data_IF_014765189835
#
_entry.id   IF_014765189835
#
_cell.length_a   1.000
_cell.length_b   1.000
_cell.length_c   1.000
_cell.angle_alpha   90.00
_cell.angle_beta   90.00
_cell.angle_gamma   90.00
#
_symmetry.space_group_name_H-M   'P 1'
#
loop_
_entity.id
_entity.type
_entity.pdbx_description
1 polymer ?
#
# COMPACT_ATOMS: atom_id res chain seq x y z
N UNK A 1 -17.55 -36.42 61.18
CA UNK A 1 -17.67 -35.64 59.95
C UNK A 1 -17.30 -36.10 58.58
N UNK A 2 -18.08 -36.81 57.53
CA UNK A 2 -18.61 -36.29 56.20
C UNK A 2 -17.74 -35.45 55.19
N UNK A 3 -17.46 -36.79 54.14
CA UNK A 3 -16.68 -36.37 53.09
C UNK A 3 -17.19 -35.05 52.42
N UNK A 4 -15.65 -35.03 51.78
CA UNK A 4 -15.87 -33.98 50.45
C UNK A 4 -14.65 -34.18 49.53
N UNK A 5 -15.45 -34.62 48.27
CA UNK A 5 -14.65 -34.69 46.75
C UNK A 5 -14.26 -34.08 45.97
N UNK A 6 -12.60 -34.49 45.69
CA UNK A 6 -12.30 -34.19 44.65
C UNK A 6 -11.88 -34.93 43.82
N UNK A 7 -12.46 -35.23 42.82
CA UNK A 7 -12.02 -36.23 41.75
C UNK A 7 -11.44 -35.38 40.57
N UNK A 8 -9.96 -35.65 40.31
CA UNK A 8 -9.22 -34.54 39.48
C UNK A 8 -9.08 -35.73 38.63
N UNK A 9 -10.11 -35.13 37.13
CA UNK A 9 -9.33 -36.26 36.11
C UNK A 9 -8.59 -35.66 35.38
N UNK A 10 -7.40 -36.81 35.07
CA UNK A 10 -6.29 -36.47 34.33
C UNK A 10 -6.40 -36.65 33.12
N UNK A 11 -6.64 -36.23 32.46
CA UNK A 11 -7.26 -36.64 31.02
C UNK A 11 -5.64 -36.69 30.01
N UNK A 12 -5.55 -37.54 29.77
CA UNK A 12 -4.01 -38.25 28.59
C UNK A 12 -4.42 -38.13 27.49
N UNK A 13 -3.65 -37.80 26.56
CA UNK A 13 -3.67 -37.81 25.25
C UNK A 13 -3.89 -36.51 24.55
N UNK A 14 -3.22 -35.83 23.52
CA UNK A 14 -1.91 -36.22 22.75
C UNK A 14 -1.37 -35.32 22.49
N UNK A 15 0.24 -35.50 22.74
CA UNK A 15 1.38 -34.70 22.05
C UNK A 15 0.86 -34.35 20.69
N UNK A 16 0.17 -33.51 20.07
CA UNK A 16 0.39 -33.58 18.45
C UNK A 16 1.87 -33.53 18.15
N UNK A 17 2.73 -33.89 17.80
CA UNK A 17 4.05 -33.95 17.01
C UNK A 17 3.41 -32.99 16.04
N UNK A 18 3.70 -31.77 15.98
CA UNK A 18 4.05 -30.47 15.44
C UNK A 18 4.90 -31.18 14.50
N UNK A 19 4.71 -31.56 13.20
CA UNK A 19 5.63 -31.66 12.43
C UNK A 19 5.53 -30.50 11.79
N UNK A 20 7.06 -29.98 11.64
CA UNK A 20 7.84 -28.29 11.61
C UNK A 20 7.37 -28.68 9.96
N UNK A 21 6.19 -27.77 9.48
CA UNK A 21 5.80 -27.54 8.42
C UNK A 21 7.07 -26.98 7.88
N UNK A 22 7.90 -27.48 7.10
CA UNK A 22 8.91 -26.51 6.31
C UNK A 22 8.45 -25.50 5.70
N UNK A 23 8.61 -24.76 5.90
CA UNK A 23 7.95 -23.25 5.30
C UNK A 23 9.38 -23.32 4.44
N UNK A 24 8.95 -24.01 2.91
CA UNK A 24 9.74 -24.06 1.68
C UNK A 24 9.03 -22.92 1.34
N UNK A 25 9.93 -22.05 0.66
CA UNK A 25 9.77 -20.86 0.30
C UNK A 25 8.84 -19.69 0.36
N UNK A 26 8.95 -18.77 0.81
CA UNK A 26 8.09 -17.17 0.22
C UNK A 26 7.61 -16.97 -0.93
N UNK A 27 8.25 -17.77 -2.02
CA UNK A 27 7.75 -17.49 -3.64
C UNK A 27 6.75 -17.97 -3.93
N UNK A 28 5.50 -18.06 -3.13
CA UNK A 28 4.32 -18.28 -3.69
C UNK A 28 3.38 -17.26 -3.26
N UNK A 29 3.22 -16.28 -3.03
CA UNK A 29 2.54 -15.75 -2.16
C UNK A 29 2.40 -13.94 -2.35
N UNK A 30 3.55 -13.37 -2.76
CA UNK A 30 3.97 -12.07 -3.45
C UNK A 30 3.33 -11.94 -5.01
N UNK A 31 2.66 -11.00 -5.50
CA UNK A 31 2.30 -10.19 -6.15
C UNK A 31 3.55 -9.50 -6.91
N UNK A 32 3.98 -8.70 -6.03
CA UNK A 32 5.23 -7.58 -6.38
C UNK A 32 6.29 -7.83 -6.52
N UNK A 33 7.64 -7.31 -6.87
CA UNK A 33 8.88 -7.97 -7.22
C UNK A 33 9.67 -7.26 -5.52
N UNK A 34 10.33 -8.66 -5.18
CA UNK A 34 11.13 -8.19 -3.83
C UNK A 34 12.20 -6.79 -4.41
N UNK A 35 12.18 -6.32 -5.75
CA UNK A 35 13.41 -5.35 -5.75
C UNK A 35 12.64 -3.52 -6.43
N UNK A 36 11.39 -4.19 -6.46
CA UNK A 36 10.37 -3.17 -6.73
C UNK A 36 10.38 -1.78 -6.31
N UNK A 37 10.17 -0.36 -6.94
CA UNK A 37 10.03 0.87 -6.29
C UNK A 37 8.82 1.25 -7.05
N UNK A 38 8.75 2.23 -6.67
CA UNK A 38 7.21 2.88 -7.11
C UNK A 38 7.62 4.20 -6.83
N UNK A 39 7.34 5.48 -8.04
CA UNK A 39 7.87 6.50 -7.38
C UNK A 39 6.61 7.09 -6.74
N UNK A 40 6.80 8.09 -5.81
CA UNK A 40 5.47 8.99 -4.73
C UNK A 40 5.90 10.25 -4.48
N UNK A 41 4.80 10.70 -4.11
CA UNK A 41 4.84 12.51 -3.90
C UNK A 41 3.05 13.26 -3.73
N UNK A 42 2.95 14.07 -3.03
CA UNK A 42 2.11 14.70 -2.92
C UNK A 42 2.17 15.83 -4.01
N UNK A 43 0.68 15.57 -4.12
CA UNK A 43 0.44 16.89 -5.82
C UNK A 43 -0.30 18.15 -5.79
N UNK A 44 -0.69 19.15 -6.27
CA UNK A 44 -1.41 20.09 -5.60
C UNK A 44 -2.32 20.91 -6.79
N UNK A 45 -3.06 21.08 -6.82
CA UNK A 45 -3.61 22.02 -7.75
C UNK A 45 -3.69 23.56 -7.71
N UNK A 46 -3.01 24.18 -8.70
CA UNK A 46 -2.96 25.63 -8.69
C UNK A 46 -2.77 25.90 -9.95
N UNK A 47 -3.14 27.35 -10.80
CA UNK A 47 -3.20 27.99 -11.24
C UNK A 47 -3.87 27.16 -12.36
N UNK A 48 -4.62 26.04 -12.10
CA UNK A 48 -5.58 25.45 -13.44
C UNK A 48 -4.76 24.07 -13.34
N UNK A 49 -3.64 23.87 -12.75
CA UNK A 49 -3.02 22.40 -13.40
C UNK A 49 -2.83 21.89 -12.19
N UNK A 50 -1.99 20.30 -11.85
CA UNK A 50 -1.56 19.55 -11.04
C UNK A 50 0.23 19.62 -10.97
N UNK A 51 0.71 19.71 -10.17
CA UNK A 51 2.05 19.79 -10.11
C UNK A 51 2.36 18.91 -8.76
N UNK A 52 3.51 18.21 -8.55
CA UNK A 52 4.44 17.68 -7.48
C UNK A 52 4.93 19.00 -6.86
N UNK A 53 4.76 18.81 -5.77
CA UNK A 53 5.01 20.14 -4.45
C UNK A 53 6.10 19.43 -3.32
N UNK A 54 6.45 17.67 -3.53
CA UNK A 54 8.06 17.90 -3.29
C UNK A 54 9.18 18.27 -3.72
N UNK A 55 9.85 19.00 -3.15
CA UNK A 55 10.97 19.85 -3.33
C UNK A 55 11.98 18.93 -4.61
N UNK A 56 12.09 18.25 -4.44
CA UNK A 56 13.09 17.07 -5.52
C UNK A 56 12.20 16.47 -6.86
N UNK A 57 10.44 16.48 -6.51
CA UNK A 57 9.86 16.28 -7.39
C UNK A 57 9.24 14.67 -6.94
N UNK A 58 8.97 13.68 -7.74
CA UNK A 58 8.72 12.11 -6.93
C UNK A 58 9.89 11.56 -6.37
N UNK A 59 9.65 10.89 -5.29
CA UNK A 59 10.81 9.90 -4.88
C UNK A 59 10.06 8.28 -5.19
N UNK A 60 11.51 7.54 -5.22
CA UNK A 60 11.49 6.01 -5.42
C UNK A 60 11.12 5.67 -4.12
N UNK A 61 9.92 4.53 -3.89
CA UNK A 61 9.66 4.02 -3.15
C UNK A 61 9.94 2.74 -2.92
N UNK A 62 11.02 2.01 -2.77
CA UNK A 62 11.35 0.58 -2.74
C UNK A 62 10.16 -0.62 -1.96
N UNK A 63 10.11 -1.16 -2.08
CA UNK A 63 9.23 -2.14 -1.57
C UNK A 63 10.29 -2.81 -0.02
N UNK A 64 11.72 -2.70 -0.42
CA UNK A 64 12.75 -3.04 0.40
C UNK A 64 12.65 -2.76 2.20
N UNK A 65 11.27 -1.24 1.67
CA UNK A 65 11.72 -0.80 3.29
C UNK A 65 10.32 -1.59 4.18
N UNK A 66 9.84 -2.46 3.65
CA UNK A 66 9.17 -3.35 4.28
C UNK A 66 9.38 -4.26 5.75
N UNK A 67 10.73 -4.81 5.23
CA UNK A 67 11.18 -5.43 6.98
C UNK A 67 11.31 -4.91 7.77
N UNK A 68 10.81 -3.91 7.76
CA UNK A 68 10.45 -2.85 9.12
C UNK A 68 9.63 -1.59 9.42
N UNK A 69 9.14 -1.29 8.38
CA UNK A 69 7.80 -0.64 8.30
C UNK A 69 8.39 0.63 9.03
N UNK A 70 9.62 0.85 7.57
CA UNK A 70 10.86 2.05 8.00
C UNK A 70 10.10 3.51 6.69
N UNK A 71 8.74 4.10 7.62
CA UNK A 71 8.58 5.15 6.28
C UNK A 71 10.01 6.19 5.75
N UNK A 72 9.74 5.90 4.79
CA UNK A 72 11.06 6.28 3.45
C UNK A 72 10.96 8.01 3.62
N UNK A 73 11.75 8.86 3.80
CA UNK A 73 11.60 10.19 3.02
C UNK A 73 11.21 10.66 2.14
N UNK A 74 10.03 11.55 1.38
CA UNK A 74 10.35 11.15 0.31
C UNK A 74 10.38 12.71 -0.22
N UNK A 75 11.00 13.76 0.81
CA UNK A 75 11.10 15.42 0.12
C UNK A 75 10.47 15.86 0.79
N UNK A 76 10.46 17.76 0.92
CA UNK A 76 10.02 18.62 1.80
C UNK A 76 9.17 18.90 1.06
N UNK A 77 7.78 19.42 1.29
CA UNK A 77 6.64 19.97 0.33
C UNK A 77 7.43 21.41 0.08
N UNK A 78 7.31 22.06 -0.94
CA UNK A 78 8.34 23.42 -1.23
C UNK A 78 6.92 24.27 -2.04
N UNK A 79 6.63 25.62 -1.39
CA UNK A 79 5.85 26.30 -1.73
C UNK A 79 6.31 27.83 -1.63
N UNK A 80 5.52 28.46 -2.01
CA UNK A 80 5.86 29.99 -1.92
C UNK A 80 6.49 30.76 -1.00
N UNK A 81 5.52 30.15 -0.13
CA UNK A 81 5.75 30.68 1.13
C UNK A 81 6.94 29.95 1.95
N UNK A 82 7.67 29.22 1.57
CA UNK A 82 8.77 28.52 1.74
C UNK A 82 9.16 26.64 1.47
N UNK A 83 9.86 26.05 2.43
CA UNK A 83 9.77 25.30 3.01
C UNK A 83 9.14 24.38 3.78
N UNK A 84 8.09 23.85 3.59
CA UNK A 84 7.21 23.17 4.86
C UNK A 84 7.28 21.46 5.06
N UNK A 85 6.70 21.10 5.52
CA UNK A 85 7.01 19.67 6.12
C UNK A 85 7.68 18.49 5.41
N UNK A 86 8.82 18.09 5.93
CA UNK A 86 9.12 17.03 5.40
C UNK A 86 7.99 15.57 5.30
N UNK A 87 7.89 15.10 4.04
CA UNK A 87 6.79 13.85 3.81
C UNK A 87 7.76 12.46 4.13
N UNK A 88 6.96 11.86 4.44
CA UNK A 88 7.53 10.66 4.36
C UNK A 88 6.43 9.44 3.98
N UNK A 89 6.74 8.51 3.23
CA UNK A 89 6.14 7.65 2.70
C UNK A 89 6.28 6.11 3.18
N UNK A 90 5.48 5.35 3.27
CA UNK A 90 5.51 3.55 3.23
C UNK A 90 4.66 3.22 2.48
N UNK A 91 4.83 2.07 1.76
CA UNK A 91 3.47 1.14 1.28
C UNK A 91 3.19 -0.04 2.21
N UNK A 92 2.48 -0.69 1.69
CA UNK A 92 2.46 -2.53 2.06
C UNK A 92 1.51 -3.20 0.85
N UNK A 93 2.03 -4.82 0.92
CA UNK A 93 1.39 -5.37 0.41
C UNK A 93 0.33 -6.26 1.49
N UNK A 94 -1.01 -6.60 1.89
CA UNK A 94 -1.58 -7.13 2.55
C UNK A 94 -2.37 -8.39 1.91
N UNK A 95 -2.17 -9.66 1.87
CA UNK A 95 -2.55 -10.82 1.02
C UNK A 95 -3.76 -11.08 2.62
N UNK A 96 -5.30 -10.92 2.01
CA UNK A 96 -6.42 -11.75 2.55
C UNK A 96 -6.83 -12.94 1.47
N UNK A 97 -7.63 -13.68 2.91
CA UNK A 97 -8.12 -15.09 1.70
C UNK A 97 -8.76 -14.91 0.93
N UNK A 98 -9.29 -13.62 0.01
CA UNK A 98 -10.14 -13.51 -0.86
C UNK A 98 -9.99 -12.21 -1.23
N UNK A 99 -9.12 -11.36 -1.40
CA UNK A 99 -8.47 -10.19 -1.84
C UNK A 99 -7.17 -9.66 -1.35
N UNK A 100 -6.27 -9.22 -1.94
CA UNK A 100 -5.16 -9.03 -2.13
C UNK A 100 -5.39 -7.07 -2.21
N UNK A 101 -4.41 -6.39 -0.98
CA UNK A 101 -4.73 -5.00 -1.06
C UNK A 101 -2.83 -4.28 -0.98
N UNK A 102 -3.23 -3.00 -2.01
CA UNK A 102 -1.64 -2.30 -1.79
C UNK A 102 -1.81 -1.30 -1.04
N UNK A 103 -1.56 -1.14 0.03
CA UNK A 103 -1.41 0.28 0.63
C UNK A 103 -0.52 1.40 0.41
N UNK A 104 -0.67 2.40 0.37
CA UNK A 104 0.49 3.49 0.23
C UNK A 104 -0.45 4.36 1.60
N UNK A 105 1.14 4.73 2.58
CA UNK A 105 0.34 5.30 3.48
C UNK A 105 1.70 7.11 3.93
N UNK A 106 1.19 8.28 3.41
CA UNK A 106 2.01 9.32 3.64
C UNK A 106 1.71 10.06 4.87
N UNK A 107 2.63 10.82 5.84
CA UNK A 107 2.36 11.26 6.47
C UNK A 107 3.59 12.78 6.69
N UNK A 108 3.68 13.40 7.27
CA UNK A 108 4.41 14.47 7.50
C UNK A 108 5.47 13.90 8.95
N UNK A 109 6.58 14.06 9.13
CA UNK A 109 7.19 13.64 9.68
C UNK A 109 7.66 14.40 11.04
N UNK A 110 6.99 16.09 11.24
CA UNK A 110 6.76 16.51 12.22
C UNK A 110 5.17 16.41 12.90
N UNK A 111 4.50 16.09 12.21
CA UNK A 111 3.01 16.07 11.93
C UNK A 111 2.08 17.36 11.93
N UNK A 112 3.02 18.27 11.29
CA UNK A 112 2.55 19.49 10.48
C UNK A 112 1.87 18.65 9.56
N UNK A 113 0.23 19.70 8.95
CA UNK A 113 -0.20 19.56 7.86
C UNK A 113 0.58 19.65 6.15
N UNK A 114 -0.08 18.75 5.55
CA UNK A 114 0.88 18.60 4.46
C UNK A 114 1.17 20.11 3.83
N UNK A 115 -0.01 20.96 3.53
CA UNK A 115 -0.12 21.84 2.74
C UNK A 115 -1.09 23.55 3.68
N UNK A 116 -0.29 23.95 4.18
CA UNK A 116 -1.19 25.47 4.89
C UNK A 116 -1.91 26.37 4.55
N UNK A 117 -2.81 26.97 5.02
CA UNK A 117 -3.59 27.99 4.36
C UNK A 117 -2.86 29.11 3.47
N UNK A 118 -3.34 29.28 2.81
CA UNK A 118 -2.86 30.44 1.86
C UNK A 118 -1.89 29.87 0.90
N UNK A 119 -0.84 28.73 0.96
CA UNK A 119 0.13 28.41 0.76
C UNK A 119 -0.10 28.62 -1.20
N UNK A 120 1.44 28.40 -1.70
CA UNK A 120 1.73 29.05 -3.02
C UNK A 120 2.22 28.21 -3.60
N UNK A 121 2.08 28.13 -5.02
CA UNK A 121 2.87 27.63 -6.43
C UNK A 121 2.86 28.71 -7.71
N UNK A 122 4.25 29.31 -7.79
CA UNK A 122 4.26 30.51 -9.12
C UNK A 122 3.05 31.36 -8.92
N UNK A 123 2.84 31.64 -7.62
CA UNK A 123 2.13 33.02 -7.22
C UNK A 123 0.38 33.02 -7.56
N UNK A 124 0.29 31.34 -7.61
CA UNK A 124 -1.28 31.18 -7.56
C UNK A 124 -1.42 30.06 -6.40
N UNK A 125 -2.77 30.34 -5.09
CA UNK A 125 -2.87 29.68 -4.60
C UNK A 125 -3.17 28.31 -4.56
N UNK A 126 -3.29 27.51 -3.75
CA UNK A 126 -3.41 26.13 -3.91
C UNK A 126 -4.95 25.94 -3.65
N UNK A 127 -5.60 25.20 -4.53
CA UNK A 127 -6.80 24.90 -4.08
C UNK A 127 -7.43 24.07 -4.08
N UNK A 128 -6.65 22.77 -4.03
CA UNK A 128 -6.55 21.23 -3.54
C UNK A 128 -5.49 21.03 -3.28
N UNK A 129 -5.16 19.70 -3.09
CA UNK A 129 -3.99 18.53 -3.21
C UNK A 129 -4.58 17.15 -2.92
N UNK A 130 -3.48 16.75 -3.29
CA UNK A 130 -3.58 15.00 -3.16
C UNK A 130 -2.53 14.25 -3.14
N UNK A 131 -2.57 13.08 -2.94
CA UNK A 131 -1.26 11.59 -3.29
C UNK A 131 -1.18 11.31 -4.65
N UNK A 132 0.20 11.05 -5.19
CA UNK A 132 0.24 10.55 -6.02
C UNK A 132 1.13 9.21 -5.78
N UNK A 133 0.94 7.58 -6.98
CA UNK A 133 1.75 6.53 -6.69
C UNK A 133 2.01 6.57 -8.35
N UNK A 134 3.19 6.05 -8.26
CA UNK A 134 3.28 5.89 -10.00
C UNK A 134 3.98 7.22 -11.22
N UNK A 135 3.67 7.96 -10.51
CA UNK A 135 4.04 9.40 -11.27
C UNK A 135 5.02 9.38 -12.08
N UNK A 136 5.17 10.49 -12.97
CA UNK A 136 5.86 9.83 -14.44
C UNK A 136 6.16 8.84 -14.65
N UNK A 137 5.00 8.22 -14.69
CA UNK A 137 4.80 6.80 -15.74
C UNK A 137 5.98 5.72 -14.63
N UNK A 138 6.71 5.46 -13.40
CA UNK A 138 7.09 4.80 -12.76
C UNK A 138 6.36 4.35 -11.77
N UNK A 139 5.43 3.23 -12.07
CA UNK A 139 4.45 2.46 -11.07
C UNK A 139 4.86 1.31 -10.77
N UNK A 140 4.36 0.50 -10.43
CA UNK A 140 4.92 -1.09 -9.09
C UNK A 140 5.19 -2.14 -10.18
N UNK A 141 6.18 -2.36 -10.43
CA UNK A 141 6.65 -3.29 -10.99
C UNK A 141 6.34 -5.13 -10.24
N UNK A 142 5.19 -5.43 -11.09
CA UNK A 142 4.79 -7.00 -10.60
C UNK A 142 5.49 -8.52 -10.91
N UNK A 143 5.51 -9.15 -10.23
CA UNK A 143 6.61 -10.27 -10.94
C UNK A 143 5.89 -10.82 -12.24
N UNK A 144 6.88 -11.40 -13.00
CA UNK A 144 6.65 -11.93 -14.35
C UNK A 144 6.13 -12.84 -14.85
N UNK A 145 5.20 -13.79 -13.51
CA UNK A 145 4.11 -14.17 -13.62
C UNK A 145 2.53 -13.88 -13.30
N UNK A 146 2.66 -12.72 -13.07
CA UNK A 146 1.67 -11.94 -13.17
C UNK A 146 1.31 -11.00 -14.56
N UNK A 147 0.42 -11.50 -15.41
CA UNK A 147 0.01 -10.99 -17.01
C UNK A 147 -0.97 -9.99 -16.51
N UNK A 148 -1.93 -9.66 -15.52
CA UNK A 148 -2.66 -8.46 -15.11
C UNK A 148 -2.66 -8.34 -14.43
N UNK A 149 -3.23 -7.34 -13.88
CA UNK A 149 -3.72 -6.97 -12.26
C UNK A 149 -4.96 -5.76 -12.45
N UNK A 150 -6.07 -5.96 -12.07
CA UNK A 150 -7.35 -5.06 -11.83
C UNK A 150 -7.26 -4.38 -10.62
N UNK A 151 -7.70 -3.44 -10.67
CA UNK A 151 -7.49 -1.94 -9.72
C UNK A 151 -9.51 -2.89 -9.60
N UNK A 152 -9.99 -3.16 -8.19
CA UNK A 152 -11.19 -3.17 -7.88
C UNK A 152 -11.80 -1.90 -7.24
N UNK A 153 -11.09 -1.82 -5.57
CA UNK A 153 -11.36 -1.11 -4.98
C UNK A 153 -10.34 0.08 -4.80
N UNK A 154 -10.89 1.76 -4.33
CA UNK A 154 -10.16 2.30 -3.85
C UNK A 154 -10.54 2.71 -2.36
N UNK A 155 -9.86 2.75 -1.14
CA UNK A 155 -10.62 3.37 -0.50
C UNK A 155 -8.86 4.19 0.37
N UNK A 156 -9.62 5.78 0.53
CA UNK A 156 -8.62 6.83 0.76
C UNK A 156 -9.11 7.14 2.51
N UNK A 157 -8.42 7.43 2.99
CA UNK A 157 -8.31 7.07 4.39
C UNK A 157 -6.93 8.85 5.18
N UNK A 158 -8.17 9.51 5.88
CA UNK A 158 -7.34 10.97 6.40
C UNK A 158 -7.12 11.24 7.77
N UNK A 159 -6.41 11.50 8.11
CA UNK A 159 -5.77 11.80 9.94
C UNK A 159 -5.45 13.32 9.97
N UNK A 160 -5.68 14.04 11.06
CA UNK A 160 -5.13 15.34 11.71
C UNK A 160 -4.23 15.14 12.31
N UNK A 161 -4.05 13.87 13.28
CA UNK A 161 -2.92 13.07 14.57
C UNK A 161 -2.05 12.12 13.99
N UNK A 162 -1.58 11.88 12.64
CA UNK A 162 -0.65 10.61 12.29
C UNK A 162 -1.15 9.73 12.00
N UNK A 163 -2.37 9.48 12.14
CA UNK A 163 -2.79 8.23 11.61
C UNK A 163 -3.51 7.66 12.73
N UNK A 164 -3.75 8.40 14.02
CA UNK A 164 -4.34 7.79 14.98
C UNK A 164 -5.74 8.10 14.95
N UNK A 165 -6.51 8.90 14.65
CA UNK A 165 -7.98 9.00 14.42
C UNK A 165 -7.90 9.46 12.81
N UNK A 166 -8.73 8.17 12.36
CA UNK A 166 -8.95 8.03 11.19
C UNK A 166 -10.01 8.59 10.65
N UNK A 167 -10.55 9.57 9.62
CA UNK A 167 -11.69 9.49 8.83
C UNK A 167 -11.37 9.20 7.75
N UNK A 168 -12.26 8.82 6.96
CA UNK A 168 -12.54 8.02 5.65
C UNK A 168 -13.59 8.97 4.81
N UNK A 169 -12.94 9.79 3.46
CA UNK A 169 -13.98 9.87 2.35
C UNK A 169 -14.42 8.22 1.71
N UNK A 170 -15.57 8.47 1.11
CA UNK A 170 -16.36 7.24 0.48
C UNK A 170 -15.51 6.30 -0.02
N UNK A 171 -15.48 4.74 -0.38
CA UNK A 171 -14.63 3.86 -1.27
C UNK A 171 -15.40 4.91 -2.77
N UNK A 172 -14.38 5.01 -3.14
CA UNK A 172 -14.07 5.21 -4.91
C UNK A 172 -14.11 3.90 -5.18
N UNK A 173 -15.37 3.48 -5.89
CA UNK A 173 -15.80 2.12 -6.63
C UNK A 173 -15.71 1.99 -7.85
N UNK A 174 -15.45 3.36 -8.80
CA UNK A 174 -15.17 3.65 -10.31
C UNK A 174 -13.63 3.41 -10.50
N UNK A 175 -12.56 2.16 -10.59
CA UNK A 175 -11.61 2.28 -10.74
C UNK A 175 -11.56 2.71 -12.47
N UNK A 176 -10.89 3.00 -13.03
CA UNK A 176 -10.71 3.40 -14.27
C UNK A 176 -10.88 2.43 -15.18
N UNK A 177 -12.27 2.44 -16.16
CA UNK A 177 -12.73 1.49 -16.88
C UNK A 177 -12.03 0.89 -18.35
N UNK A 178 -11.15 -0.30 -18.39
CA UNK A 178 -10.91 -0.35 -19.02
C UNK A 178 -9.43 -1.38 -19.63
N UNK A 179 -8.37 -0.90 -19.19
CA UNK A 179 -6.99 -1.12 -19.03
C UNK A 179 -6.79 -2.17 -17.54
N UNK A 180 -5.70 -3.04 -17.97
CA UNK A 180 -5.36 -3.32 -16.20
C UNK A 180 -4.05 -2.44 -15.80
N UNK A 181 -4.09 -2.29 -14.66
CA UNK A 181 -3.36 -1.27 -13.51
C UNK A 181 -2.13 -1.70 -13.81
N UNK A 182 -1.31 -0.55 -14.06
CA UNK A 182 -0.21 -0.88 -14.44
C UNK A 182 0.42 -0.18 -12.54
N UNK A 183 0.02 -0.43 -11.72
CA UNK A 183 0.66 0.54 -10.67
C UNK A 183 0.54 1.68 -10.05
N UNK A 184 -0.15 2.53 -11.43
CA UNK A 184 -0.28 3.69 -11.01
C UNK A 184 -1.44 4.26 -11.03
N UNK A 185 -1.70 5.61 -10.07
CA UNK A 185 -2.41 6.64 -9.37
C UNK A 185 -2.54 7.64 -9.65
N UNK A 186 -2.71 8.59 -10.99
CA UNK A 186 -2.26 9.88 -11.22
C UNK A 186 -3.88 10.59 -11.75
N UNK A 187 -5.03 9.65 -11.02
CA UNK A 187 -6.55 10.49 -11.09
C UNK A 187 -6.20 11.71 -10.54
N UNK A 188 -5.90 11.42 -9.14
CA UNK A 188 -5.59 12.78 -8.19
C UNK A 188 -7.22 12.36 -7.40
N UNK A 189 -7.87 11.07 -7.20
CA UNK A 189 -8.20 11.10 -6.30
C UNK A 189 -8.51 10.80 -4.58
N UNK A 190 -9.29 11.50 -4.20
CA UNK A 190 -9.55 11.55 -2.80
C UNK A 190 -8.44 13.34 -2.51
N UNK A 191 -9.36 14.10 -2.54
CA UNK A 191 -8.80 15.88 -2.45
C UNK A 191 -8.80 16.09 -0.81
N UNK A 192 -7.43 17.11 -0.76
CA UNK A 192 -7.82 17.54 0.46
C UNK A 192 -7.89 19.60 0.44
N UNK A 193 -7.65 19.75 1.08
CA UNK A 193 -7.84 21.88 1.30
C UNK A 193 -6.33 21.98 2.25
N UNK A 194 -6.07 22.97 1.22
CA UNK A 194 -5.29 23.61 2.42
C UNK A 194 -5.51 24.37 3.26
N UNK A 195 -4.89 23.80 4.87
CA UNK A 195 -5.16 24.24 6.20
C UNK A 195 -6.24 23.86 6.67
N UNK A 196 -6.59 22.57 6.13
CA UNK A 196 -7.63 21.47 6.75
C UNK A 196 -7.12 20.42 8.02
N UNK A 197 -5.01 20.83 8.35
CA UNK A 197 -5.07 20.17 9.01
C UNK A 197 -3.83 18.51 8.98
N UNK A 198 -4.46 17.94 7.88
CA UNK A 198 -4.74 16.74 7.51
C UNK A 198 -2.53 16.88 7.66
N UNK A 199 -1.91 15.76 8.19
CA UNK A 199 -0.48 15.10 8.04
C UNK A 199 -0.72 14.16 7.74
N UNK A 200 -1.33 12.92 7.51
CA UNK A 200 -1.40 11.62 7.32
C UNK A 200 -2.65 11.49 6.34
N UNK A 201 -2.04 10.44 5.23
CA UNK A 201 -2.77 10.08 3.92
C UNK A 201 -2.54 8.47 4.19
N UNK A 202 -3.56 7.40 3.81
CA UNK A 202 -3.53 6.13 3.58
C UNK A 202 -4.57 6.13 2.03
N UNK A 203 -4.09 5.29 0.90
CA UNK A 203 -4.71 4.75 -0.06
C UNK A 203 -4.64 3.60 0.12
N UNK A 204 -5.17 2.51 -0.11
CA UNK A 204 -5.86 1.22 0.19
C UNK A 204 -6.43 0.53 -1.35
N UNK A 205 -5.46 0.37 -2.23
CA UNK A 205 -6.32 -0.30 -3.28
C UNK A 205 -6.03 -1.32 -3.10
N UNK A 206 -7.65 -2.41 -3.67
CA UNK A 206 -7.87 -3.71 -3.64
C UNK A 206 -7.76 -3.95 -4.84
N UNK A 207 -6.72 -4.92 -5.35
CA UNK A 207 -6.62 -5.74 -6.46
C UNK A 207 -6.85 -6.84 -6.77
N UNK A 208 -7.20 -7.43 -8.19
CA UNK A 208 -7.11 -8.98 -8.69
C UNK A 208 -5.68 -9.29 -8.98
N UNK A 209 -5.64 -10.21 -9.30
CA UNK A 209 -4.00 -10.72 -10.14
C UNK A 209 -4.77 -11.79 -10.95
N UNK A 210 -4.22 -11.74 -11.96
CA UNK A 210 -4.20 -12.98 -13.00
C UNK A 210 -2.64 -13.38 -13.59
N UNK A 211 -2.63 -14.55 -13.33
CA UNK A 211 -1.84 -15.23 -13.54
C UNK A 211 -1.54 -15.35 -15.09
N UNK A 212 -0.12 -15.22 -15.78
CA UNK A 212 0.05 -15.73 -16.98
C UNK A 212 0.23 -17.43 -17.40
N UNK A 213 -0.54 -17.53 -18.46
CA UNK A 213 -1.29 -18.53 -18.82
C UNK A 213 0.42 -19.90 -18.69
N UNK A 214 1.72 -19.42 -18.97
CA UNK A 214 2.34 -20.51 -18.89
C UNK A 214 2.82 -20.72 -17.08
N UNK A 215 2.56 -19.79 -16.34
CA UNK A 215 2.88 -20.37 -14.33
C UNK A 215 1.74 -21.55 -14.17
N UNK A 216 0.78 -20.64 -14.53
CA UNK A 216 -0.56 -22.03 -14.30
C UNK A 216 -0.15 -23.70 -14.21
N UNK A 217 0.70 -24.05 -15.54
CA UNK A 217 1.07 -25.08 -16.13
C UNK A 217 1.88 -25.85 -14.82
N UNK A 218 3.04 -24.74 -14.60
CA UNK A 218 4.01 -25.31 -13.45
C UNK A 218 3.66 -25.84 -12.48
N UNK A 219 2.56 -24.53 -11.70
CA UNK A 219 1.91 -24.91 -10.37
C UNK A 219 1.75 -26.40 -10.54
N UNK A 220 0.34 -26.90 -11.81
CA UNK A 220 -0.36 -28.08 -11.95
C UNK A 220 0.36 -29.25 -12.30
N UNK A 221 1.60 -29.06 -12.98
CA UNK A 221 2.57 -29.95 -13.42
C UNK A 221 3.80 -31.02 -12.70
N UNK A 222 3.86 -29.49 -11.24
CA UNK A 222 4.60 -29.71 -10.14
C UNK A 222 3.94 -31.48 -9.35
N UNK A 223 2.95 -31.23 -9.57
CA UNK A 223 2.12 -31.75 -8.37
C UNK A 223 1.38 -33.44 -9.44
N UNK A 224 1.73 -33.61 -10.73
CA UNK A 224 1.87 -34.60 -11.49
C UNK A 224 3.31 -35.42 -11.59
N UNK A 225 4.52 -34.72 -11.55
CA UNK A 225 5.75 -35.72 -11.65
C UNK A 225 5.87 -35.99 -10.53
N UNK A 226 5.49 -35.42 -9.27
CA UNK A 226 5.85 -36.27 -8.19
C UNK A 226 5.09 -37.64 -7.30
N UNK A 227 4.15 -37.72 -8.26
CA UNK A 227 3.35 -38.85 -7.99
C UNK A 227 3.85 -40.27 -9.05
N UNK A 228 4.72 -39.65 -9.67
CA UNK A 228 5.31 -40.86 -11.06
C UNK A 228 6.50 -41.45 -10.74
N UNK A 229 7.41 -40.75 -9.41
CA UNK A 229 8.07 -41.55 -9.20
C UNK A 229 8.23 -42.27 -7.63
N UNK A 230 6.86 -42.54 -7.35
CA UNK A 230 6.72 -43.69 -6.12
C UNK A 230 5.96 -45.28 -6.93
N UNK A 231 6.27 -45.67 -7.91
CA UNK A 231 6.30 -46.43 -8.29
C UNK A 231 7.05 -47.82 -8.79
#
# INVERSE_FOLDING_TARGET
>A
MRREKLIACLVGAAASVAGAQDFGDRDSGTTIRDDATVSAGIVAFAGGQWDVINADGYAEVPISAFDNQMFVDIGTIQTDSGSGAMVQAAWSEVPLPNARFVEFTFKTANGAQFVPFNSKIDGDTIQAYSYEVGGDGNGIDFRHWVSEVKWEELTISYSFDGGQTVFSDPTIFDPPEGDPWDGTDDNHLGLAFPGDGVNWIRASYGIDVVPAPGSLLVLMGGGVAALRRRR
#
